data_IF_001430380468
#
_entry.id   IF_001430380468
#
_cell.length_a   1.000
_cell.length_b   1.000
_cell.length_c   1.000
_cell.angle_alpha   90.00
_cell.angle_beta   90.00
_cell.angle_gamma   90.00
#
_symmetry.space_group_name_H-M   'P 1'
#
loop_
_entity.id
_entity.type
_entity.pdbx_description
1 polymer ?
#
# COMPACT_ATOMS: atom_id res chain seq x y z
N UNK A 1 -9.34 7.38 -7.74
CA UNK A 1 -8.20 6.28 -7.62
C UNK A 1 -7.71 6.56 -6.53
N UNK A 2 -7.42 5.47 -5.46
CA UNK A 2 -7.03 5.69 -4.20
C UNK A 2 -5.66 4.99 -3.90
N UNK A 3 -4.79 5.45 -3.39
CA UNK A 3 -3.60 5.68 -2.49
C UNK A 3 -3.83 5.03 -0.96
N UNK A 4 -3.19 4.22 -0.74
CA UNK A 4 -3.01 3.35 0.33
C UNK A 4 -1.62 2.67 0.92
N UNK A 5 -1.09 2.96 2.02
CA UNK A 5 -0.12 2.26 2.53
C UNK A 5 -0.60 1.49 4.13
N UNK A 6 0.10 0.55 4.45
CA UNK A 6 -0.03 -0.41 6.06
C UNK A 6 1.16 -0.57 6.47
N UNK A 7 0.76 -0.60 7.88
CA UNK A 7 2.00 -1.15 8.62
C UNK A 7 1.21 -2.12 9.66
N UNK A 8 2.11 -2.59 10.66
CA UNK A 8 1.97 -3.35 12.05
C UNK A 8 1.17 -2.87 12.40
N UNK A 9 0.97 -1.39 12.82
CA UNK A 9 0.61 -0.57 13.32
C UNK A 9 -0.85 0.36 12.98
N UNK A 10 -1.29 0.02 11.74
CA UNK A 10 -2.66 0.65 11.51
C UNK A 10 -2.11 0.73 9.75
N UNK A 11 -3.21 1.31 9.32
CA UNK A 11 -3.41 1.73 8.02
C UNK A 11 -3.04 3.38 8.11
N UNK A 12 -1.92 3.54 7.03
CA UNK A 12 -2.31 5.77 6.70
C UNK A 12 -3.39 5.89 6.39
N UNK A 13 -3.50 6.95 6.16
CA UNK A 13 -4.54 8.00 5.90
C UNK A 13 -4.54 7.95 4.50
N UNK A 14 -5.88 7.54 3.57
CA UNK A 14 -5.58 7.17 2.32
C UNK A 14 -5.57 8.81 1.73
N UNK A 15 -4.93 8.25 0.34
CA UNK A 15 -4.97 10.00 -0.67
C UNK A 15 -6.05 9.42 -1.80
N UNK A 16 -7.10 10.11 -2.10
CA UNK A 16 -7.96 10.22 -2.63
C UNK A 16 -7.80 11.21 -4.23
N UNK A 17 -7.66 10.38 -5.17
CA UNK A 17 -7.61 11.03 -6.37
C UNK A 17 -9.00 11.69 -7.04
N UNK A 18 -8.85 12.26 -7.89
CA UNK A 18 -9.75 13.37 -8.25
C UNK A 18 -10.72 12.10 -9.76
N UNK A 19 -11.59 12.21 -9.78
CA UNK A 19 -12.11 11.39 -10.97
C UNK A 19 -10.96 11.91 -12.33
N UNK A 20 -10.69 10.91 -13.16
CA UNK A 20 -10.10 10.69 -14.56
C UNK A 20 -8.28 10.93 -14.03
N UNK A 21 -7.95 11.43 -13.22
CA UNK A 21 -6.82 11.49 -12.91
C UNK A 21 -5.92 10.37 -12.44
N UNK A 22 -4.45 10.14 -12.71
CA UNK A 22 -3.72 9.17 -12.78
C UNK A 22 -2.93 9.52 -12.12
N UNK A 23 -2.02 8.55 -11.28
CA UNK A 23 -0.82 8.84 -10.67
C UNK A 23 0.17 9.21 -11.59
N UNK A 24 0.42 10.28 -11.39
CA UNK A 24 2.14 10.66 -12.42
C UNK A 24 3.20 9.96 -11.66
N UNK A 25 4.26 10.55 -12.43
CA UNK A 25 5.57 10.05 -11.31
C UNK A 25 5.70 11.52 -10.17
N UNK A 26 5.48 12.76 -10.78
CA UNK A 26 5.37 14.12 -10.32
C UNK A 26 4.47 14.22 -9.22
N UNK A 27 3.51 13.82 -9.55
CA UNK A 27 2.42 13.85 -8.31
C UNK A 27 2.39 12.86 -7.07
N UNK A 28 3.61 11.78 -7.59
CA UNK A 28 3.88 10.48 -6.37
C UNK A 28 4.86 11.35 -5.60
N UNK A 29 6.01 11.91 -6.28
CA UNK A 29 7.04 12.51 -5.42
C UNK A 29 6.30 13.69 -5.07
N UNK A 30 5.60 14.78 -5.05
CA UNK A 30 4.99 15.76 -4.26
C UNK A 30 3.67 15.67 -3.33
N UNK A 31 3.38 14.81 -3.20
CA UNK A 31 1.91 14.31 -2.61
C UNK A 31 2.21 13.12 -1.83
N UNK A 32 2.13 11.65 -3.02
CA UNK A 32 2.18 10.67 -2.01
C UNK A 32 3.47 10.26 -1.37
N UNK A 33 5.12 10.67 -1.53
CA UNK A 33 5.56 10.02 -0.91
C UNK A 33 6.35 10.95 0.61
N UNK A 34 5.88 12.28 0.08
CA UNK A 34 6.07 12.97 1.31
C UNK A 34 4.84 12.27 2.54
N UNK A 35 3.70 12.60 1.86
CA UNK A 35 2.59 11.79 2.96
C UNK A 35 2.93 10.52 3.96
N UNK A 36 3.59 9.59 2.82
CA UNK A 36 3.83 8.23 3.58
C UNK A 36 4.65 8.24 4.18
N UNK A 37 5.91 9.42 4.03
CA UNK A 37 7.15 9.30 4.78
C UNK A 37 6.76 9.63 6.13
N UNK A 38 5.85 10.69 6.19
CA UNK A 38 5.45 11.54 7.36
C UNK A 38 4.57 10.49 8.36
N UNK A 39 3.96 9.81 7.97
CA UNK A 39 2.81 8.76 8.42
C UNK A 39 3.36 7.79 8.92
N UNK A 40 4.06 6.95 8.06
CA UNK A 40 5.33 6.43 8.19
C UNK A 40 6.23 6.75 9.42
N UNK A 41 6.92 7.76 9.88
CA UNK A 41 7.41 8.38 10.74
C UNK A 41 6.29 8.18 12.40
N UNK A 42 5.21 8.70 12.01
CA UNK A 42 3.88 8.96 12.95
C UNK A 42 3.36 7.50 13.55
N UNK A 43 3.34 6.40 12.59
CA UNK A 43 3.24 5.01 12.96
C UNK A 43 4.54 4.19 13.43
N UNK A 44 5.33 4.59 12.88
CA UNK A 44 6.76 3.59 13.25
C UNK A 44 7.80 4.07 13.79
N UNK A 45 7.96 5.36 13.70
CA UNK A 45 9.56 6.15 14.28
C UNK A 45 9.79 6.56 12.91
N UNK A 46 11.53 6.55 13.30
CA UNK A 46 12.24 6.88 12.48
C UNK A 46 13.24 6.22 11.49
N UNK A 47 13.21 4.67 11.94
CA UNK A 47 13.36 3.22 11.35
C UNK A 47 12.29 2.44 10.80
N UNK A 48 11.69 2.58 9.83
CA UNK A 48 11.17 1.29 8.55
C UNK A 48 11.98 0.77 7.10
N UNK A 49 11.06 0.24 6.78
CA UNK A 49 11.47 0.00 5.63
C UNK A 49 10.07 0.07 4.64
N UNK A 50 10.41 1.07 3.52
CA UNK A 50 9.28 1.50 2.44
C UNK A 50 9.48 0.77 1.40
N UNK A 51 7.96 0.10 1.15
CA UNK A 51 7.79 -0.71 -0.24
C UNK A 51 6.89 -0.78 -0.66
N UNK A 52 7.25 -0.40 -2.43
CA UNK A 52 6.17 -0.37 -3.19
C UNK A 52 6.07 -1.48 -4.24
N UNK A 53 5.18 -1.47 -5.50
CA UNK A 53 5.29 -2.11 -6.22
C UNK A 53 5.90 -1.35 -7.47
N UNK A 54 6.31 -2.78 -8.57
CA UNK A 54 6.84 -1.81 -9.90
C UNK A 54 5.95 -1.10 -11.02
N UNK A 55 5.13 -0.51 -10.11
CA UNK A 55 4.14 0.71 -11.34
C UNK A 55 4.89 1.60 -11.86
N UNK A 56 4.56 1.92 -12.94
CA UNK A 56 5.48 2.48 -13.52
C UNK A 56 5.68 4.23 -12.85
N UNK A 57 5.02 4.82 -12.08
CA UNK A 57 5.47 6.12 -11.04
C UNK A 57 6.50 5.88 -10.21
N UNK A 58 6.23 4.74 -10.04
CA UNK A 58 6.76 4.57 -8.85
C UNK A 58 8.65 3.75 -9.10
N UNK A 59 8.86 3.43 -10.67
CA UNK A 59 10.23 2.80 -10.97
C UNK A 59 10.57 3.91 -12.03
N UNK A 60 9.84 5.32 -11.83
CA UNK A 60 10.44 6.73 -12.48
C UNK A 60 12.08 6.92 -11.55
N UNK A 61 12.89 7.25 -12.32
CA UNK A 61 13.85 7.41 -11.88
C UNK A 61 13.94 8.69 -10.65
N UNK A 62 13.55 9.35 -10.70
CA UNK A 62 13.45 10.85 -9.71
C UNK A 62 12.52 10.39 -8.45
N UNK A 63 11.46 9.52 -8.69
CA UNK A 63 10.74 9.12 -7.81
C UNK A 63 11.36 8.16 -6.58
N UNK A 64 12.31 7.17 -7.56
CA UNK A 64 13.54 6.50 -6.91
C UNK A 64 14.94 7.15 -5.69
N UNK A 65 15.44 8.23 -6.91
CA UNK A 65 16.28 9.20 -6.11
C UNK A 65 15.37 9.67 -5.13
N UNK A 66 14.25 10.55 -5.16
CA UNK A 66 13.75 11.14 -3.94
C UNK A 66 13.46 9.95 -2.50
N UNK A 67 12.82 8.65 -3.20
CA UNK A 67 12.91 8.07 -1.73
C UNK A 67 14.35 7.08 -1.28
N UNK A 68 15.32 7.07 -2.53
CA UNK A 68 16.67 6.86 -1.62
C UNK A 68 17.48 8.31 -0.60
N UNK A 69 16.77 9.43 -1.14
CA UNK A 69 17.30 10.06 -0.17
C UNK A 69 16.68 10.46 1.20
N UNK A 70 15.04 10.51 1.04
CA UNK A 70 14.13 10.69 2.31
C UNK A 70 14.15 9.32 3.30
N UNK A 71 13.55 8.48 2.98
CA UNK A 71 13.35 7.13 3.21
C UNK A 71 14.52 6.44 4.21
N UNK A 72 14.27 5.71 5.49
CA UNK A 72 15.76 5.33 6.17
C UNK A 72 15.54 3.84 5.37
N UNK A 73 15.04 3.54 4.81
CA UNK A 73 14.79 2.27 4.13
C UNK A 73 14.25 1.87 3.02
N UNK A 74 14.83 1.38 1.99
CA UNK A 74 13.69 0.93 0.70
C UNK A 74 13.75 -0.54 0.48
N UNK A 75 12.70 -0.98 -0.48
CA UNK A 75 13.19 -2.28 -0.95
C UNK A 75 13.01 -1.93 -2.03
N UNK A 76 13.95 -1.36 -2.73
CA UNK A 76 14.44 -1.44 -4.79
C UNK A 76 13.75 -2.42 -5.14
N UNK A 77 13.39 -1.88 -6.87
CA UNK A 77 13.16 -2.78 -8.03
C UNK A 77 13.61 -3.83 -7.95
N UNK A 78 15.16 -3.84 -7.78
CA UNK A 78 15.74 -5.35 -7.75
C UNK A 78 15.65 -6.43 -6.98
N UNK A 79 14.91 -5.91 -5.89
CA UNK A 79 14.83 -6.88 -4.90
C UNK A 79 13.38 -6.99 -4.73
N UNK A 80 12.32 -6.24 -5.67
CA UNK A 80 10.93 -6.46 -5.87
C UNK A 80 10.68 -7.25 -6.57
N UNK A 81 10.10 -8.65 -6.71
CA UNK A 81 9.77 -9.32 -7.76
C UNK A 81 8.43 -8.82 -8.48
N UNK A 82 8.29 -8.94 -10.08
CA UNK A 82 7.76 -8.47 -11.08
C UNK A 82 5.96 -9.22 -10.49
N UNK A 83 5.33 -8.96 -11.00
CA UNK A 83 3.74 -9.69 -10.73
C UNK A 83 3.70 -10.52 -9.27
N UNK A 84 3.72 -9.85 -7.98
CA UNK A 84 4.13 -10.31 -7.06
C UNK A 84 3.30 -9.78 -6.11
N UNK A 85 1.39 -9.96 -6.32
CA UNK A 85 0.51 -9.25 -5.36
C UNK A 85 0.63 -10.08 -4.34
N UNK A 86 0.82 -11.19 -4.01
CA UNK A 86 1.06 -12.31 -3.06
C UNK A 86 2.06 -11.82 -2.46
N UNK A 87 3.08 -10.80 -2.36
CA UNK A 87 4.26 -10.42 -1.27
C UNK A 87 3.75 -8.90 -0.87
N UNK A 88 2.56 -8.71 -1.58
CA UNK A 88 2.34 -6.86 -1.43
C UNK A 88 0.87 -7.12 -0.38
N UNK A 89 0.70 -6.54 1.02
CA UNK A 89 -0.19 -6.88 1.69
C UNK A 89 -1.33 -5.93 1.99
N UNK A 90 -0.85 -4.95 0.82
CA UNK A 90 -2.31 -4.45 0.44
C UNK A 90 -3.09 -4.97 -0.92
N UNK A 91 -2.29 -5.85 -1.45
CA UNK A 91 -2.96 -6.55 -2.50
C UNK A 91 -3.79 -8.23 -2.00
N UNK A 92 -3.04 -9.04 -1.01
CA UNK A 92 -3.51 -10.21 -0.77
C UNK A 92 -4.67 -9.98 0.47
N UNK A 93 -4.59 -8.97 0.83
CA UNK A 93 -5.41 -8.85 2.17
C UNK A 93 -5.98 -7.29 2.43
N UNK A 94 -5.54 -6.28 2.62
CA UNK A 94 -6.06 -4.35 2.93
C UNK A 94 -7.40 -4.58 1.43
N UNK A 95 -7.43 -4.47 0.58
CA UNK A 95 -8.13 -4.27 -0.25
C UNK A 95 -9.46 -4.82 -0.40
N UNK A 96 -9.12 -6.20 -0.27
CA UNK A 96 -10.41 -6.97 -0.32
C UNK A 96 -11.13 -7.12 1.26
N UNK A 97 -10.50 -6.79 2.57
CA UNK A 97 -10.64 -6.37 3.58
C UNK A 97 -11.68 -5.04 3.71
N UNK A 98 -11.35 -3.75 2.28
CA UNK A 98 -12.16 -3.01 2.74
C UNK A 98 -13.26 -3.09 1.88
N UNK A 99 -13.23 -3.55 0.71
CA UNK A 99 -13.94 -4.15 0.04
C UNK A 99 -15.64 -4.55 0.99
N UNK A 100 -15.01 -5.82 1.38
CA UNK A 100 -16.02 -6.22 2.44
C UNK A 100 -16.58 -5.43 3.52
N UNK A 101 -15.64 -4.57 4.15
CA UNK A 101 -16.33 -3.64 5.07
C UNK A 101 -17.28 -2.19 4.24
N UNK A 102 -17.17 -1.88 3.31
CA UNK A 102 -18.03 -1.23 2.70
C UNK A 102 -19.36 -1.41 2.43
N UNK A 103 -20.54 -0.57 3.11
CA UNK A 103 -21.63 -0.75 2.31
C UNK A 103 -22.33 -0.35 1.16
N UNK A 104 -22.07 -1.42 0.37
CA UNK A 104 -22.13 -1.33 -1.26
C UNK A 104 -23.46 -0.52 -1.91
N UNK A 105 -24.48 -0.85 -0.52
CA UNK A 105 -26.11 -0.26 -0.68
C UNK A 105 -26.11 1.25 -0.86
N UNK A 106 -25.25 1.49 -0.07
CA UNK A 106 -25.05 3.19 0.23
C UNK A 106 -24.44 4.13 -0.76
N UNK A 107 -23.46 3.31 -1.58
CA UNK A 107 -22.43 3.91 -3.01
C UNK A 107 -23.96 4.37 -4.12
N UNK A 108 -23.80 5.59 -3.97
CA UNK A 108 -24.80 6.20 -5.28
C UNK A 108 -24.31 7.19 -6.13
N UNK A 109 -22.96 7.49 -5.32
CA UNK A 109 -22.34 8.99 -6.08
C UNK A 109 -20.74 8.86 -6.18
N UNK A 110 -19.82 9.25 -6.46
CA UNK A 110 -18.81 9.48 -5.76
C UNK A 110 -18.53 10.10 -4.72
N UNK A 111 -19.18 11.07 -3.94
CA UNK A 111 -19.53 11.03 -2.78
C UNK A 111 -19.45 9.97 -1.56
N UNK A 112 -20.38 9.49 -2.02
CA UNK A 112 -20.94 8.29 -1.16
C UNK A 112 -20.07 7.07 -1.31
N UNK A 113 -19.42 7.08 -2.32
CA UNK A 113 -18.24 5.96 -2.76
C UNK A 113 -16.94 6.09 -1.76
N UNK A 114 -16.35 7.49 -1.86
CA UNK A 114 -15.08 7.99 -1.21
C UNK A 114 -15.50 7.82 0.72
N UNK A 115 -16.49 7.80 1.33
CA UNK A 115 -17.30 7.92 2.14
C UNK A 115 -17.42 6.32 2.59
N UNK A 116 -17.70 5.60 1.95
CA UNK A 116 -18.14 4.11 2.24
C UNK A 116 -16.41 3.23 1.86
N UNK A 117 -15.42 4.07 1.21
CA UNK A 117 -14.09 3.42 1.06
C UNK A 117 -13.77 3.69 2.88
N UNK A 118 -13.93 5.30 3.06
CA UNK A 118 -13.31 5.73 4.68
C UNK A 118 -13.64 5.06 5.63
N UNK A 119 -14.84 4.88 5.53
CA UNK A 119 -15.21 3.53 6.37
C UNK A 119 -14.70 2.52 6.37
N UNK A 120 -15.10 1.56 5.26
CA UNK A 120 -13.80 0.50 5.07
C UNK A 120 -12.72 0.18 5.57
N UNK A 121 -12.06 1.26 5.16
CA UNK A 121 -10.55 1.94 5.90
C UNK A 121 -10.84 1.55 7.01
N UNK A 122 -11.30 2.30 8.19
CA UNK A 122 -11.78 2.42 9.78
C UNK A 122 -12.15 1.21 10.33
N UNK A 123 -12.82 0.57 9.35
CA UNK A 123 -13.56 -0.85 9.99
C UNK A 123 -12.30 -1.85 9.66
N UNK A 124 -11.31 -2.30 8.86
CA UNK A 124 -10.46 -3.14 8.87
C UNK A 124 -10.25 -3.66 9.97
N UNK A 125 -10.08 -4.76 10.74
CA UNK A 125 -9.47 -5.09 11.88
C UNK A 125 -7.93 -4.85 12.76
N UNK A 126 -7.56 -4.64 12.92
CA UNK A 126 -6.39 -4.42 13.76
C UNK A 126 -5.34 -5.20 13.99
N UNK A 127 -6.21 -6.28 14.62
CA UNK A 127 -5.23 -7.89 14.68
C UNK A 127 -5.12 -8.52 13.41
N UNK A 128 -6.19 -8.55 12.53
CA UNK A 128 -6.73 -9.08 11.44
C UNK A 128 -4.92 -8.50 10.07
N UNK A 129 -4.90 -7.17 10.08
CA UNK A 129 -4.03 -6.51 9.49
C UNK A 129 -2.78 -6.36 9.92
N UNK A 130 -2.27 -7.06 11.89
CA UNK A 130 -1.11 -7.56 11.85
C UNK A 130 -0.54 -8.62 11.51
N UNK A 131 -1.66 -9.56 11.32
CA UNK A 131 -1.33 -10.62 11.79
C UNK A 131 -0.86 -10.86 10.03
N UNK A 132 -1.88 -10.29 9.06
CA UNK A 132 -0.99 -10.53 7.66
C UNK A 132 -0.03 -9.24 7.22
N UNK A 133 -0.04 -8.84 7.69
CA UNK A 133 1.87 -7.86 7.66
C UNK A 133 2.59 -8.43 8.20
N UNK A 134 2.47 -9.40 9.31
CA UNK A 134 3.40 -10.75 9.67
C UNK A 134 3.89 -11.71 9.18
N UNK A 135 2.61 -12.20 8.30
CA UNK A 135 2.21 -13.40 7.86
C UNK A 135 3.82 -13.34 5.96
N UNK A 136 4.41 -11.82 5.73
CA UNK A 136 4.67 -11.27 4.99
C UNK A 136 5.89 -12.39 4.83
N UNK A 137 6.89 -13.02 5.83
CA UNK A 137 8.11 -13.67 5.42
C UNK A 137 7.69 -14.98 5.53
N UNK A 138 6.63 -15.52 5.83
CA UNK A 138 6.25 -17.12 5.81
C UNK A 138 5.34 -16.86 4.19
N UNK A 139 5.44 -16.11 4.23
CA UNK A 139 4.65 -16.06 2.00
C UNK A 139 5.50 -16.18 1.18
N UNK A 140 6.93 -15.35 1.56
CA UNK A 140 8.24 -15.78 1.13
C UNK A 140 8.68 -16.81 1.24
N UNK A 141 8.77 -17.37 2.21
CA UNK A 141 9.21 -18.94 2.28
C UNK A 141 8.20 -19.82 1.33
N UNK A 142 7.25 -19.61 1.63
CA UNK A 142 5.88 -20.39 0.33
C UNK A 142 6.22 -20.36 -1.18
N UNK A 143 6.34 -19.30 -1.49
CA UNK A 143 6.98 -18.70 -2.80
C UNK A 143 8.14 -19.65 -3.01
N UNK A 144 9.23 -19.34 -2.62
CA UNK A 144 10.07 -20.36 -2.48
C UNK A 144 10.37 -21.44 -2.75
N UNK A 145 9.36 -22.44 -2.16
CA UNK A 145 8.71 -23.91 -1.94
C UNK A 145 8.32 -24.00 -3.45
N UNK A 146 6.85 -22.86 -4.09
CA UNK A 146 6.92 -23.26 -4.96
C UNK A 146 7.57 -22.43 -6.46
N UNK A 147 8.94 -22.59 -5.85
CA UNK A 147 9.65 -22.27 -6.93
C UNK A 147 9.17 -21.18 -7.81
N UNK A 148 8.98 -19.96 -7.32
CA UNK A 148 8.29 -18.48 -7.89
C UNK A 148 6.73 -18.76 -8.33
N UNK A 149 5.92 -19.53 -8.09
CA UNK A 149 4.42 -19.76 -8.23
C UNK A 149 4.01 -19.40 -7.44
N UNK A 150 2.78 -18.40 -7.61
CA UNK A 150 1.23 -17.54 -6.98
C UNK A 150 1.02 -18.54 -6.25
N UNK A 151 -0.08 -18.18 -4.53
CA UNK A 151 0.45 -18.49 -3.31
C UNK A 151 -1.30 -18.24 -3.28
N UNK A 152 -1.78 -19.00 -2.35
CA UNK A 152 -3.44 -18.36 -1.91
C UNK A 152 -3.02 -17.57 -0.22
#
# INVERSE_FOLDING_TARGET
>A
MVWLAASKNGLLLPIICEPGETLTHENYIEIVLPHALSEGQRLLGDNFIYQQDNATPHNHKDSIAWIKKNFPRFIDEKKWPPNSPDLNVLDYYVWDAIGHNMHWDNVKSYDSLIDEIKKGISRVPKNDLLRSVQNWSSRIVSILKTKGAYIK
#
